data_IF_920735582567
#
_entry.id   IF_920735582567
#
_cell.length_a   1.000
_cell.length_b   1.000
_cell.length_c   1.000
_cell.angle_alpha   90.00
_cell.angle_beta   90.00
_cell.angle_gamma   90.00
#
_symmetry.space_group_name_H-M   'P 1'
#
loop_
_entity.id
_entity.type
_entity.pdbx_description
1 polymer ?
#
# COMPACT_ATOMS: atom_id res chain seq x y z
N UNK A 1 8.68 7.06 -27.88
CA UNK A 1 8.54 7.96 -27.26
C UNK A 1 6.88 8.25 -27.28
N UNK A 2 5.71 7.99 -28.57
CA UNK A 2 4.47 7.94 -28.50
C UNK A 2 3.72 6.80 -27.60
N UNK A 3 4.49 5.82 -27.58
CA UNK A 3 3.99 4.62 -27.00
C UNK A 3 4.06 4.50 -25.45
N UNK A 4 5.49 5.10 -25.01
CA UNK A 4 5.71 5.10 -23.30
C UNK A 4 4.66 6.34 -22.96
N UNK A 5 4.47 7.24 -23.55
CA UNK A 5 3.25 8.08 -23.16
C UNK A 5 2.10 7.70 -22.99
N UNK A 6 1.59 6.51 -23.72
CA UNK A 6 0.24 6.06 -23.69
C UNK A 6 0.20 4.82 -22.77
N UNK A 7 0.97 4.20 -22.53
CA UNK A 7 1.30 3.10 -21.83
C UNK A 7 1.55 3.56 -20.49
N UNK A 8 1.77 4.65 -20.20
CA UNK A 8 2.07 5.52 -18.83
C UNK A 8 0.35 6.32 -18.54
N UNK A 9 -0.15 7.06 -19.26
CA UNK A 9 -1.92 7.32 -19.61
C UNK A 9 -2.88 6.34 -19.39
N UNK A 10 -2.55 4.67 -19.44
CA UNK A 10 -3.41 3.73 -19.19
C UNK A 10 -3.11 3.45 -17.84
N UNK A 11 -1.76 3.42 -17.76
CA UNK A 11 -1.82 3.44 -16.24
C UNK A 11 -1.76 4.32 -15.11
N UNK A 12 -1.91 4.86 -15.42
CA UNK A 12 -2.42 5.73 -14.44
C UNK A 12 -3.91 5.79 -13.98
N UNK A 13 -4.37 6.08 -15.68
CA UNK A 13 -5.82 5.70 -15.55
C UNK A 13 -6.60 4.71 -14.96
N UNK A 14 -5.79 3.77 -15.32
CA UNK A 14 -6.72 2.21 -14.19
C UNK A 14 -6.59 2.54 -12.48
N UNK A 15 -4.69 2.78 -12.55
CA UNK A 15 -4.58 3.06 -10.60
C UNK A 15 -5.64 4.18 -10.52
N UNK A 16 -6.20 5.70 -11.03
CA UNK A 16 -7.15 6.60 -10.70
C UNK A 16 -8.01 5.82 -10.52
N UNK A 17 -8.73 5.03 -11.60
CA UNK A 17 -10.18 4.39 -11.78
C UNK A 17 -9.99 3.53 -10.29
N UNK A 18 -9.21 2.63 -9.86
CA UNK A 18 -8.97 1.89 -8.50
C UNK A 18 -9.34 2.93 -8.14
N UNK A 19 -8.66 4.19 -7.37
CA UNK A 19 -8.98 5.06 -6.47
C UNK A 19 -9.66 5.80 -6.36
N UNK A 20 -10.70 6.03 -7.16
CA UNK A 20 -11.80 7.17 -7.04
C UNK A 20 -12.75 6.01 -7.03
N UNK A 21 -13.43 4.76 -7.75
CA UNK A 21 -14.24 4.21 -7.27
C UNK A 21 -14.85 3.99 -5.69
N UNK A 22 -13.47 3.93 -5.19
CA UNK A 22 -13.23 3.82 -3.68
C UNK A 22 -13.75 4.88 -2.85
N UNK A 23 -13.65 6.36 -3.06
CA UNK A 23 -13.94 7.17 -2.80
C UNK A 23 -14.42 8.37 -3.07
N UNK A 24 -15.33 8.01 -4.02
CA UNK A 24 -16.19 8.77 -4.88
C UNK A 24 -18.07 7.82 -5.18
N UNK A 25 -18.21 7.59 -3.97
CA UNK A 25 -19.55 6.92 -4.30
C UNK A 25 -20.70 7.12 -3.79
N UNK A 26 -20.52 8.56 -3.34
CA UNK A 26 -21.74 9.89 -3.17
C UNK A 26 -21.73 11.34 -3.19
N UNK A 27 -21.98 11.46 -4.71
CA UNK A 27 -21.55 12.86 -5.38
C UNK A 27 -22.30 13.61 -6.07
N UNK A 28 -22.39 14.35 -6.22
CA UNK A 28 -22.81 15.45 -7.72
C UNK A 28 -22.57 15.58 -8.67
N UNK A 29 -22.86 15.35 -10.05
CA UNK A 29 -22.22 14.70 -11.25
C UNK A 29 -21.56 15.86 -11.74
N UNK A 30 -21.85 17.21 -11.78
CA UNK A 30 -21.35 18.40 -11.98
C UNK A 30 -19.90 18.67 -11.21
N UNK A 31 -20.26 18.74 -9.87
CA UNK A 31 -18.90 19.13 -9.29
C UNK A 31 -17.44 17.44 -8.77
N UNK A 32 -18.32 16.21 -9.17
CA UNK A 32 -17.79 15.13 -9.50
C UNK A 32 -16.39 15.25 -10.56
N UNK A 33 -16.95 15.69 -11.93
CA UNK A 33 -16.15 16.24 -12.96
C UNK A 33 -15.06 16.85 -12.27
N UNK A 34 -15.08 18.03 -11.98
CA UNK A 34 -14.35 19.21 -11.70
C UNK A 34 -13.41 18.73 -10.96
N UNK A 35 -13.32 18.26 -10.03
CA UNK A 35 -12.77 17.63 -8.69
C UNK A 35 -11.87 16.20 -9.66
N UNK A 36 -12.64 15.33 -10.35
CA UNK A 36 -11.77 14.48 -10.87
C UNK A 36 -10.44 14.83 -11.74
N UNK A 37 -11.00 15.99 -12.26
CA UNK A 37 -9.76 16.59 -13.54
C UNK A 37 -8.67 17.37 -12.56
N UNK A 38 -9.28 18.01 -11.82
CA UNK A 38 -8.00 18.39 -10.99
C UNK A 38 -7.08 17.82 -10.23
N UNK A 39 -7.78 16.22 -9.40
CA UNK A 39 -6.96 15.49 -8.83
C UNK A 39 -6.05 14.71 -9.77
N UNK A 40 -6.83 14.20 -10.94
CA UNK A 40 -5.88 13.89 -12.52
C UNK A 40 -5.08 14.59 -12.67
N UNK A 41 -4.60 16.14 -12.78
CA UNK A 41 -3.74 16.54 -13.42
C UNK A 41 -2.50 16.44 -12.51
N UNK A 42 -3.36 16.78 -10.48
CA UNK A 42 -2.30 16.73 -9.80
C UNK A 42 -1.32 15.77 -9.45
N UNK A 43 -2.11 14.84 -9.47
CA UNK A 43 -1.51 13.43 -9.44
C UNK A 43 -0.73 12.96 -10.94
N UNK A 44 -0.86 13.28 -11.98
CA UNK A 44 -0.27 13.34 -13.11
C UNK A 44 1.43 14.09 -12.48
N UNK A 45 0.99 15.08 -12.52
CA UNK A 45 2.15 16.10 -12.23
C UNK A 45 3.45 15.45 -11.24
N UNK A 46 2.68 14.70 -9.93
CA UNK A 46 3.21 14.23 -9.54
C UNK A 46 3.60 13.16 -9.26
N UNK A 47 3.43 12.22 -10.36
CA UNK A 47 3.85 10.91 -10.71
C UNK A 47 4.88 11.26 -11.95
N UNK A 48 4.75 11.99 -12.43
CA UNK A 48 6.12 12.41 -13.52
C UNK A 48 6.93 13.12 -12.40
N UNK A 49 6.99 13.77 -11.83
CA UNK A 49 8.24 14.45 -10.88
C UNK A 49 9.15 12.84 -9.88
N UNK A 50 8.29 11.89 -9.36
CA UNK A 50 8.44 10.64 -8.62
C UNK A 50 9.48 9.96 -9.72
N UNK A 51 8.88 9.27 -11.23
CA UNK A 51 9.66 9.05 -12.44
C UNK A 51 10.48 9.40 -12.59
N UNK A 52 10.74 10.67 -12.57
CA UNK A 52 12.17 11.20 -13.40
C UNK A 52 13.39 10.85 -12.27
N UNK A 53 13.07 10.72 -11.24
CA UNK A 53 14.33 10.13 -10.25
C UNK A 53 14.12 9.22 -9.57
N UNK A 54 14.57 8.03 -9.79
CA UNK A 54 14.29 7.07 -8.79
C UNK A 54 14.37 6.78 -7.03
N UNK A 55 15.32 7.86 -6.69
CA UNK A 55 15.47 8.41 -5.68
C UNK A 55 14.24 9.15 -4.83
N UNK A 56 13.59 9.83 -5.43
CA UNK A 56 12.17 10.50 -5.28
C UNK A 56 11.05 9.49 -4.88
N UNK A 57 11.32 8.64 -5.92
CA UNK A 57 10.16 7.85 -6.09
C UNK A 57 10.41 7.15 -4.73
N UNK A 58 11.79 6.41 -4.54
CA UNK A 58 11.83 5.12 -3.37
C UNK A 58 11.55 5.83 -1.62
N UNK A 59 11.85 7.49 -2.15
CA UNK A 59 11.87 7.98 -0.91
C UNK A 59 10.40 8.49 -0.64
N UNK A 60 9.68 8.93 -1.55
CA UNK A 60 8.51 8.47 -1.73
C UNK A 60 7.49 7.77 -0.94
N UNK A 61 8.00 6.41 -1.55
CA UNK A 61 7.53 4.65 -0.81
C UNK A 61 7.72 5.13 0.40
N UNK A 62 9.09 5.34 0.97
CA UNK A 62 9.38 5.24 2.23
C UNK A 62 8.33 6.01 3.55
N UNK A 63 8.27 7.39 2.75
CA UNK A 63 7.72 8.64 3.14
C UNK A 63 6.07 8.85 3.23
N UNK A 64 5.53 9.30 2.16
CA UNK A 64 4.33 9.04 1.96
C UNK A 64 3.02 8.20 2.86
N UNK A 65 3.23 6.92 2.79
CA UNK A 65 2.39 6.16 3.31
C UNK A 65 2.17 6.57 4.52
N UNK A 66 2.88 6.95 4.95
CA UNK A 66 2.71 7.16 6.50
C UNK A 66 1.83 8.67 6.98
N UNK A 67 1.62 8.83 5.71
CA UNK A 67 0.73 10.57 5.96
C UNK A 67 -0.61 10.07 5.03
N UNK A 68 -1.10 9.23 5.02
CA UNK A 68 -2.58 8.43 4.41
C UNK A 68 -2.53 7.93 2.83
N UNK A 69 -1.49 8.50 2.26
CA UNK A 69 -1.32 8.02 0.64
C UNK A 69 -1.18 6.10 0.61
N UNK A 70 -2.33 5.92 -0.16
CA UNK A 70 -2.41 4.75 0.01
C UNK A 70 -0.85 4.20 -0.63
N UNK A 71 -0.08 2.69 -0.67
CA UNK A 71 1.43 2.29 -0.86
C UNK A 71 0.73 1.67 -2.40
N UNK A 72 -0.52 1.31 -2.60
CA UNK A 72 -0.48 0.63 -3.97
C UNK A 72 -0.13 1.39 -5.62
N UNK A 73 -0.59 2.71 -5.44
CA UNK A 73 -0.48 3.33 -6.42
C UNK A 73 1.21 4.01 -6.62
N UNK A 74 1.92 3.95 -5.28
CA UNK A 74 3.62 4.58 -5.44
C UNK A 74 4.07 3.00 -6.49
N UNK A 75 3.65 1.74 -5.38
CA UNK A 75 4.24 0.62 -6.03
C UNK A 75 3.79 -0.13 -7.58
N UNK A 76 2.82 0.70 -8.01
CA UNK A 76 2.45 0.81 -8.97
C UNK A 76 3.68 1.79 -9.73
N UNK A 77 4.06 2.72 -9.43
CA UNK A 77 5.34 3.37 -10.24
C UNK A 77 6.29 3.12 -10.43
N UNK A 78 6.46 2.47 -9.09
CA UNK A 78 7.73 1.78 -8.74
C UNK A 78 7.62 0.76 -9.89
N UNK A 79 6.36 -0.20 -10.43
CA UNK A 79 6.47 -0.84 -11.67
C UNK A 79 6.77 -0.36 -13.30
N UNK A 80 6.27 0.74 -13.02
CA UNK A 80 6.23 2.00 -14.66
C UNK A 80 7.81 2.08 -14.81
N UNK A 81 8.50 2.54 -13.35
CA UNK A 81 10.12 2.82 -13.37
C UNK A 81 10.80 1.54 -13.45
N UNK A 82 9.99 0.16 -13.33
CA UNK A 82 11.10 -1.18 -13.62
C UNK A 82 10.71 -1.40 -14.88
N UNK A 83 9.76 -0.61 -15.89
CA UNK A 83 10.07 -1.22 -17.11
C UNK A 83 11.51 -0.95 -17.69
N UNK A 84 12.01 0.04 -17.69
CA UNK A 84 13.06 0.64 -17.96
C UNK A 84 14.78 0.66 -17.53
N UNK A 85 14.43 0.46 -15.91
CA UNK A 85 15.38 -0.28 -15.19
C UNK A 85 15.37 -1.20 -14.38
N UNK A 86 14.44 -2.10 -14.51
CA UNK A 86 14.69 -3.67 -14.67
C UNK A 86 13.73 -3.87 -13.49
N UNK A 87 12.57 -4.73 -13.96
CA UNK A 87 11.04 -4.86 -12.78
C UNK A 87 11.89 -5.17 -11.57
N UNK A 88 12.80 -6.90 -11.21
CA UNK A 88 13.36 -6.81 -10.10
C UNK A 88 14.03 -6.32 -9.33
N UNK A 89 15.11 -5.36 -9.77
CA UNK A 89 15.69 -4.00 -9.21
C UNK A 89 14.53 -2.86 -8.70
N UNK A 90 13.90 -2.58 -9.53
CA UNK A 90 12.76 -1.69 -8.96
C UNK A 90 11.96 -2.24 -7.57
N UNK A 91 11.70 -3.41 -7.84
CA UNK A 91 10.77 -4.50 -6.38
C UNK A 91 11.34 -4.60 -5.46
N UNK A 92 12.98 -4.54 -5.53
CA UNK A 92 14.13 -4.89 -4.06
C UNK A 92 13.90 -3.75 -3.73
N UNK A 93 14.14 -2.00 -4.30
CA UNK A 93 13.69 -1.52 -3.93
C UNK A 93 12.76 -0.54 -3.24
N UNK A 94 11.57 -0.96 -3.86
CA UNK A 94 10.26 -0.84 -3.15
C UNK A 94 10.41 -1.59 -1.84
N UNK A 95 10.39 -2.83 -2.28
CA UNK A 95 10.15 -3.62 -0.43
C UNK A 95 11.19 -3.11 0.50
N UNK A 96 12.92 -2.41 -0.09
CA UNK A 96 13.41 -1.65 1.09
C UNK A 96 12.78 -0.65 1.49
N UNK A 97 12.39 0.47 0.42
CA UNK A 97 11.43 1.28 0.86
C UNK A 97 10.52 1.58 1.74
N UNK A 98 9.67 0.34 1.44
CA UNK A 98 8.68 -0.36 2.42
C UNK A 98 8.88 -0.40 3.91
N UNK A 99 10.11 -1.10 3.95
CA UNK A 99 10.92 -1.67 5.25
C UNK A 99 11.40 -0.35 5.89
N UNK A 100 11.73 0.50 5.45
CA UNK A 100 12.33 1.85 6.02
C UNK A 100 10.80 2.23 6.81
N UNK A 101 9.60 2.70 5.71
CA UNK A 101 8.56 3.00 5.92
C UNK A 101 7.78 2.33 7.29
N UNK A 102 7.93 0.85 7.71
CA UNK A 102 7.62 0.21 9.07
C UNK A 102 8.23 0.61 9.90
N UNK A 103 9.72 0.75 9.59
CA UNK A 103 10.33 0.86 10.64
C UNK A 103 10.28 2.38 11.63
N UNK A 104 9.87 3.37 10.91
CA UNK A 104 9.97 4.68 12.01
C UNK A 104 8.52 4.67 11.72
N UNK A 105 7.52 4.55 11.25
CA UNK A 105 5.70 4.67 11.44
C UNK A 105 5.51 3.37 12.50
N UNK A 106 6.74 2.47 12.98
CA UNK A 106 6.53 1.75 14.11
C UNK A 106 6.90 2.20 15.45
N UNK A 107 8.10 3.18 15.05
CA UNK A 107 8.59 3.92 16.63
C UNK A 107 8.16 4.91 16.32
N UNK A 108 7.37 5.74 15.42
CA UNK A 108 6.54 6.85 15.50
C UNK A 108 5.27 6.78 17.03
N UNK A 109 4.69 5.69 16.43
CA UNK A 109 3.59 4.94 16.74
C UNK A 109 3.90 4.53 18.09
N UNK A 110 5.01 3.92 18.23
CA UNK A 110 5.35 3.25 20.17
C UNK A 110 5.57 4.75 21.14
N UNK A 111 5.89 5.79 20.39
CA UNK A 111 6.34 6.93 21.24
C UNK A 111 4.89 7.59 21.30
N UNK A 112 4.65 7.99 20.14
CA UNK A 112 2.98 8.86 20.64
C UNK A 112 1.79 8.51 21.17
N UNK A 113 1.98 6.62 21.42
CA UNK A 113 0.88 6.17 21.94
C UNK A 113 -0.54 6.11 21.33
N UNK A 114 -1.22 6.00 22.33
CA UNK A 114 -2.47 5.92 21.83
C UNK A 114 -3.50 6.84 21.47
N UNK A 115 -2.65 8.20 21.79
CA UNK A 115 -3.23 9.79 20.97
C UNK A 115 -3.00 9.70 19.40
N UNK A 116 -2.24 9.17 18.87
CA UNK A 116 -1.70 9.60 17.64
C UNK A 116 -2.83 8.64 16.72
N UNK A 117 -3.33 7.39 17.56
CA UNK A 117 -4.27 6.32 17.11
C UNK A 117 -6.06 6.97 17.42
N UNK A 118 -5.88 7.75 18.40
CA UNK A 118 -7.08 8.14 18.66
C UNK A 118 -7.49 9.26 17.99
N UNK A 119 -6.24 10.27 17.07
CA UNK A 119 -6.66 11.24 16.24
C UNK A 119 -6.69 10.45 14.62
N UNK A 120 -5.82 9.54 14.15
CA UNK A 120 -5.99 8.38 12.41
C UNK A 120 -7.29 8.06 12.67
N UNK A 121 -7.72 7.08 14.01
CA UNK A 121 -8.93 6.10 13.83
C UNK A 121 -10.43 6.99 13.85
N UNK A 122 -10.37 8.66 14.51
CA UNK A 122 -10.89 9.29 14.33
C UNK A 122 -11.37 9.82 12.68
N UNK A 123 -10.43 10.07 12.15
CA UNK A 123 -10.35 10.90 10.77
C UNK A 123 -11.47 9.35 10.06
N UNK A 124 -10.44 8.57 10.09
CA UNK A 124 -11.32 7.45 9.15
C UNK A 124 -12.88 6.91 9.83
N UNK A 125 -13.27 6.68 10.89
CA UNK A 125 -14.49 5.90 11.91
C UNK A 125 -15.29 6.68 13.12
N UNK A 126 -14.32 8.11 12.66
CA UNK A 126 -15.54 9.26 14.03
C UNK A 126 -15.26 8.36 15.63
N UNK A 127 -14.59 7.35 15.53
CA UNK A 127 -14.63 6.87 16.88
C UNK A 127 -13.27 6.65 17.98
N UNK A 128 -13.12 6.62 19.02
CA UNK A 128 -12.27 7.07 19.50
C UNK A 128 -11.38 5.32 19.50
N UNK A 129 -10.20 5.36 19.49
CA UNK A 129 -9.25 4.28 19.51
C UNK A 129 -9.15 3.71 20.92
N UNK A 130 -8.92 4.46 21.61
CA UNK A 130 -9.34 4.13 23.38
C UNK A 130 -10.06 3.11 23.60
N UNK A 131 -11.12 2.95 23.41
CA UNK A 131 -12.24 1.98 23.26
C UNK A 131 -12.06 0.52 22.35
N UNK A 132 -10.92 0.87 21.77
CA UNK A 132 -10.66 -0.83 21.29
C UNK A 132 -9.78 -1.63 22.88
N UNK A 133 -10.50 -2.72 23.33
CA UNK A 133 -10.20 -3.40 23.74
C UNK A 133 -8.59 -4.44 23.48
N UNK A 134 -8.12 -4.22 23.86
CA UNK A 134 -6.47 -5.27 23.43
C UNK A 134 -6.72 -6.41 23.49
N UNK A 135 -6.40 -6.71 22.11
CA UNK A 135 -6.67 -8.49 21.47
C UNK A 135 -6.17 -9.30 22.14
N UNK A 136 -7.22 -10.31 22.87
CA UNK A 136 -7.42 -11.31 23.25
C UNK A 136 -6.56 -12.56 22.89
N UNK A 137 -5.94 -12.20 21.97
CA UNK A 137 -5.09 -13.18 20.88
C UNK A 137 -3.66 -12.31 21.12
N UNK A 138 -2.80 -13.48 20.98
CA UNK A 138 -1.40 -12.89 20.45
C UNK A 138 -1.20 -11.87 19.67
N UNK A 139 -0.64 -11.34 19.92
CA UNK A 139 0.24 -9.46 19.03
C UNK A 139 0.46 -10.41 17.57
N UNK A 140 1.09 -11.35 17.47
CA UNK A 140 1.72 -12.05 16.65
C UNK A 140 0.76 -12.38 14.90
N UNK A 141 -0.31 -12.95 15.87
CA UNK A 141 -1.74 -13.28 15.03
C UNK A 141 -2.35 -12.00 14.80
N UNK A 142 -2.72 -11.01 15.23
CA UNK A 142 -3.16 -9.57 15.14
C UNK A 142 -2.03 -8.72 13.85
N UNK A 143 -0.61 -9.19 13.57
CA UNK A 143 -0.20 -8.58 12.68
C UNK A 143 -0.25 -9.26 11.52
N UNK A 144 -0.59 -10.84 11.38
CA UNK A 144 -0.97 -11.92 10.47
C UNK A 144 -1.91 -10.79 9.67
N UNK A 145 -3.32 -11.02 10.67
CA UNK A 145 -4.34 -10.78 10.11
C UNK A 145 -4.43 -8.96 9.44
N UNK A 146 -4.03 -8.37 9.93
CA UNK A 146 -4.25 -6.59 9.84
C UNK A 146 -2.93 -7.18 8.62
N UNK A 147 -1.92 -7.37 8.51
CA UNK A 147 -1.30 -7.52 6.84
C UNK A 147 -1.76 -8.42 5.66
N UNK A 148 -2.70 -9.51 6.13
CA UNK A 148 -3.08 -10.54 4.97
C UNK A 148 -4.37 -9.92 4.76
N UNK A 149 -5.21 -8.72 5.66
CA UNK A 149 -6.41 -8.72 5.13
C UNK A 149 -6.83 -7.76 4.26
N UNK A 150 -7.48 -7.63 3.22
CA UNK A 150 -7.80 -6.83 2.26
C UNK A 150 -8.33 -5.77 2.58
N UNK A 151 -8.19 -4.67 2.33
CA UNK A 151 -8.89 -3.41 2.83
C UNK A 151 -8.75 -2.57 4.05
N UNK A 152 -7.46 -3.11 4.48
CA UNK A 152 -7.22 -2.37 5.88
C UNK A 152 -5.83 -1.49 5.09
N UNK A 153 -5.75 -0.23 5.74
CA UNK A 153 -4.85 0.46 5.24
C UNK A 153 -3.88 0.23 5.68
N UNK A 154 -2.42 0.03 5.16
CA UNK A 154 -1.19 -0.28 5.05
C UNK A 154 -0.55 0.70 7.06
N UNK A 155 -0.70 1.80 6.40
CA UNK A 155 -0.78 2.64 7.73
C UNK A 155 -1.21 2.55 9.11
N UNK A 156 -2.32 2.06 9.07
CA UNK A 156 -2.61 1.92 10.25
C UNK A 156 -2.58 0.56 11.03
N UNK A 157 -2.24 -0.58 9.99
CA UNK A 157 -1.15 -1.65 10.44
C UNK A 157 -0.33 -1.39 11.58
N UNK A 158 0.42 -0.17 10.88
CA UNK A 158 1.73 0.25 11.40
C UNK A 158 1.71 0.80 12.30
N UNK A 159 0.84 1.73 12.43
CA UNK A 159 0.46 2.60 14.05
C UNK A 159 -0.22 1.84 14.68
N UNK A 160 -0.88 1.01 14.49
CA UNK A 160 -1.99 -0.09 15.38
C UNK A 160 -0.86 -1.14 16.05
N UNK A 161 -0.34 -1.90 15.48
CA UNK A 161 0.62 -2.98 15.88
C UNK A 161 1.99 -1.99 17.11
N UNK A 162 2.59 -1.17 16.32
CA UNK A 162 3.64 -0.11 17.36
C UNK A 162 3.01 0.55 18.38
N UNK A 163 1.46 0.93 18.64
CA UNK A 163 1.08 1.46 20.13
C UNK A 163 0.72 0.41 20.85
N UNK A 164 0.57 -0.98 20.22
CA UNK A 164 0.47 -2.05 21.06
C UNK A 164 1.99 -2.33 21.37
N UNK A 165 3.16 -1.99 20.81
CA UNK A 165 4.28 -1.97 21.94
C UNK A 165 4.47 -3.64 21.22
N UNK A 166 4.43 -3.63 20.00
CA UNK A 166 4.53 -5.40 20.18
C UNK A 166 5.90 -5.49 19.97
N UNK A 167 6.93 -6.22 20.05
CA UNK A 167 8.63 -6.50 19.66
C UNK A 167 8.87 -6.41 18.63
N UNK A 168 9.54 -5.42 18.24
CA UNK A 168 10.12 -5.27 17.32
C UNK A 168 10.66 -5.86 16.17
N UNK A 169 10.94 -6.66 16.49
CA UNK A 169 11.54 -8.35 15.69
C UNK A 169 10.83 -9.01 15.34
N UNK A 170 9.84 -9.35 15.88
CA UNK A 170 8.43 -9.76 15.87
C UNK A 170 7.96 -9.28 14.54
N UNK A 171 7.49 -8.18 15.13
CA UNK A 171 6.78 -6.83 14.07
C UNK A 171 7.37 -7.03 12.75
N UNK A 172 8.62 -6.71 12.56
CA UNK A 172 9.53 -7.24 11.37
C UNK A 172 9.53 -8.36 10.69
N UNK A 173 9.51 -9.57 11.28
CA UNK A 173 9.70 -10.81 10.85
C UNK A 173 8.35 -10.94 10.39
N UNK A 174 7.18 -10.59 10.65
CA UNK A 174 5.86 -10.81 10.12
C UNK A 174 5.67 -9.69 9.15
N UNK A 175 5.89 -8.80 8.93
CA UNK A 175 5.40 -7.25 7.70
C UNK A 175 6.71 -7.65 6.83
N UNK A 176 8.15 -7.58 6.64
CA UNK A 176 8.74 -7.34 5.69
C UNK A 176 8.44 -8.76 4.61
N UNK A 177 8.59 -9.84 5.07
CA UNK A 177 7.75 -10.71 4.02
C UNK A 177 6.77 -10.45 3.37
N UNK A 178 5.60 -10.17 3.76
CA UNK A 178 4.48 -9.73 3.54
C UNK A 178 4.57 -8.47 2.77
N UNK A 179 5.25 -7.78 3.11
CA UNK A 179 5.22 -6.13 2.58
C UNK A 179 5.93 -6.43 1.23
N UNK A 180 7.49 -7.52 1.15
CA UNK A 180 8.51 -7.52 -0.14
C UNK A 180 7.43 -8.36 -1.20
N UNK A 181 6.88 -9.31 -0.33
CA UNK A 181 5.67 -9.97 -1.95
C UNK A 181 4.75 -9.60 -2.19
N UNK A 182 4.10 -8.17 -0.95
CA UNK A 182 3.20 -7.29 -2.39
C UNK A 182 4.16 -6.34 -2.89
N UNK A 183 5.18 -6.08 -2.89
CA UNK A 183 6.02 -5.22 -4.02
C UNK A 183 6.38 -5.58 -4.68
N UNK A 184 6.90 -6.87 -4.80
CA UNK A 184 7.47 -7.89 -5.64
C UNK A 184 5.93 -7.76 -6.75
N UNK A 185 4.63 -8.45 -6.28
CA UNK A 185 3.71 -8.36 -6.93
C UNK A 185 3.24 -7.53 -7.62
N UNK A 186 3.11 -6.17 -7.26
CA UNK A 186 2.27 -4.95 -7.95
C UNK A 186 3.48 -4.46 -8.63
N UNK A 187 5.08 -4.99 -8.36
CA UNK A 187 5.85 -4.16 -9.38
C UNK A 187 6.20 -5.01 -10.93
N UNK A 188 5.93 -6.39 -10.18
CA UNK A 188 6.27 -7.40 -11.79
C UNK A 188 4.87 -7.07 -12.65
N UNK A 189 4.23 -6.90 -11.74
CA UNK A 189 2.20 -6.97 -12.82
C UNK A 189 2.31 -6.07 -13.26
N UNK A 190 2.38 -4.49 -12.59
CA UNK A 190 2.33 -3.14 -13.51
C UNK A 190 3.67 -3.19 -14.44
N UNK A 191 4.79 -3.33 -14.13
CA UNK A 191 6.30 -3.64 -15.27
C UNK A 191 5.90 -4.69 -16.41
N UNK A 192 4.97 -5.76 -16.03
CA UNK A 192 4.58 -6.97 -17.08
C UNK A 192 3.76 -6.32 -17.95
N UNK A 193 2.86 -5.39 -17.78
CA UNK A 193 1.61 -4.85 -18.07
C UNK A 193 2.41 -3.91 -19.12
N UNK A 194 2.72 -2.91 -18.23
CA UNK A 194 3.95 -1.78 -19.42
C UNK A 194 4.77 -1.66 -20.03
N UNK A 195 5.54 -3.16 -20.30
CA UNK A 195 6.53 -3.44 -21.42
C UNK A 195 5.58 -4.49 -22.08
N UNK A 196 4.34 -5.09 -21.95
CA UNK A 196 4.32 -6.51 -22.72
C UNK A 196 4.59 -7.58 -22.35
N UNK A 197 4.96 -7.72 -21.33
CA UNK A 197 6.14 -9.28 -21.23
C UNK A 197 5.13 -9.95 -19.71
N UNK A 198 4.38 -10.81 -20.75
CA UNK A 198 3.43 -11.75 -20.11
C UNK A 198 3.65 -12.56 -18.98
N UNK A 199 4.56 -12.59 -19.06
CA UNK A 199 5.70 -13.92 -17.88
C UNK A 199 5.75 -12.56 -16.31
N UNK A 200 6.15 -11.72 -16.43
CA UNK A 200 6.25 -11.28 -15.10
C UNK A 200 4.78 -10.42 -15.14
N UNK A 201 4.10 -9.84 -15.87
CA UNK A 201 2.74 -9.75 -15.41
C UNK A 201 2.11 -11.07 -14.72
N UNK A 202 1.94 -12.30 -15.25
CA UNK A 202 1.43 -13.39 -14.55
C UNK A 202 2.13 -13.81 -13.37
N UNK A 203 3.55 -13.83 -13.50
CA UNK A 203 4.15 -14.19 -11.90
C UNK A 203 3.36 -12.81 -10.83
N UNK A 204 3.48 -11.47 -11.28
CA UNK A 204 3.20 -10.77 -10.53
C UNK A 204 1.48 -10.44 -9.69
N UNK A 205 1.02 -11.26 -10.59
CA UNK A 205 -0.54 -11.25 -10.51
C UNK A 205 -0.76 -12.76 -9.60
N UNK A 206 0.11 -13.68 -9.77
CA UNK A 206 0.06 -15.12 -9.00
C UNK A 206 0.62 -14.69 -7.92
N UNK A 207 1.65 -14.16 -7.80
CA UNK A 207 2.15 -13.32 -5.95
C UNK A 207 0.66 -12.62 -5.30
N UNK A 208 0.08 -11.84 -5.86
CA UNK A 208 -0.60 -10.90 -5.33
C UNK A 208 -2.30 -11.90 -4.96
N UNK A 209 -2.36 -13.14 -5.47
CA UNK A 209 -3.50 -13.60 -5.80
C UNK A 209 -3.04 -14.68 -4.16
N UNK A 210 -1.76 -15.35 -4.60
CA UNK A 210 -1.30 -16.19 -3.36
C UNK A 210 -1.38 -15.18 -2.11
N UNK A 211 -1.38 -14.25 -1.85
CA UNK A 211 -1.26 -13.44 -0.19
C UNK A 211 -2.93 -13.34 -0.01
N UNK A 212 -3.70 -13.21 -1.09
CA UNK A 212 -4.95 -12.98 -1.06
C UNK A 212 -5.32 -13.80 -0.44
N UNK A 213 -5.70 -15.48 -1.26
CA UNK A 213 -5.87 -16.33 -0.60
C UNK A 213 -5.23 -16.94 0.55
N UNK A 214 -4.11 -17.09 0.98
CA UNK A 214 -3.23 -17.37 2.22
C UNK A 214 -4.16 -16.77 3.17
N UNK A 215 -4.41 -15.08 2.85
CA UNK A 215 -5.51 -14.14 4.14
C UNK A 215 -6.73 -14.84 4.05
N UNK A 216 -7.36 -14.40 2.96
CA UNK A 216 -8.93 -15.30 3.03
C UNK A 216 -9.01 -16.72 4.09
N UNK A 217 -7.86 -17.43 3.48
CA UNK A 217 -7.56 -19.05 4.22
C UNK A 217 -7.43 -18.98 5.74
N UNK A 218 -6.51 -18.11 6.12
CA UNK A 218 -6.30 -17.70 7.74
C UNK A 218 -7.45 -17.07 8.08
N UNK A 219 -8.13 -15.85 8.11
CA UNK A 219 -9.52 -15.24 8.43
C UNK A 219 -10.34 -16.63 8.54
N UNK A 220 -10.64 -17.31 7.56
CA UNK A 220 -11.72 -18.39 7.86
C UNK A 220 -11.84 -19.12 8.71
N UNK A 221 -10.29 -19.88 8.34
CA UNK A 221 -10.29 -20.97 10.42
C UNK A 221 -10.13 -20.03 11.41
N UNK A 222 -10.12 -18.71 11.43
CA UNK A 222 -10.48 -18.03 12.88
C UNK A 222 -11.95 -18.06 13.09
N UNK A 223 -12.89 -17.61 12.10
CA UNK A 223 -14.34 -17.30 12.16
C UNK A 223 -15.03 -18.70 12.47
N UNK A 224 -14.19 -19.94 11.75
CA UNK A 224 -14.70 -21.41 12.64
C UNK A 224 -14.47 -22.01 13.77
N UNK A 225 -12.79 -21.63 14.42
CA UNK A 225 -12.60 -21.72 15.90
C UNK A 225 -12.96 -20.99 16.92
N UNK A 226 -14.11 -19.77 17.07
CA UNK A 226 -14.49 -19.01 18.07
C UNK A 226 -16.40 -19.42 17.70
#
# INVERSE_FOLDING_TARGET
>A
MHLFSLHLKAANFLILLLFTSTLFAEGSISEEHSLRHTFTTIWNDFSELLLKNGLWLFSGIAILPAFILPVSPLLALAGIWGETHGAFYAALLGSLALTLNCCWTYWLASWFGPKFLDYIYFFFRKKKFSNIEKPKETLWQWALILRLTPGIPFIFGNYLLGSFKMPFITYLMISVPILSANAFGYTFAVSGLASGDFRALSGGVAILVLIYLVGKYLISQKKNAG
#
